data_IF_939936821927
#
_entry.id   IF_939936821927
#
_cell.length_a   1.000
_cell.length_b   1.000
_cell.length_c   1.000
_cell.angle_alpha   90.00
_cell.angle_beta   90.00
_cell.angle_gamma   90.00
#
_symmetry.space_group_name_H-M   'P 1'
#
loop_
_entity.id
_entity.type
_entity.pdbx_description
1 polymer ?
#
# COMPACT_ATOMS: atom_id res chain seq x y z
N UNK A 1 -58.73 19.32 -19.22
CA UNK A 1 -58.60 17.99 -18.95
C UNK A 1 -57.95 18.21 -17.61
N UNK A 2 -58.89 17.93 -16.59
CA UNK A 2 -58.31 18.29 -15.00
C UNK A 2 -57.86 16.71 -14.92
N UNK A 3 -56.24 16.64 -14.16
CA UNK A 3 -55.96 15.26 -13.32
C UNK A 3 -56.50 15.17 -12.22
N UNK A 4 -57.11 14.34 -12.10
CA UNK A 4 -57.74 14.31 -10.67
C UNK A 4 -56.78 14.36 -9.62
N UNK A 5 -57.05 14.41 -8.04
CA UNK A 5 -56.07 15.13 -7.01
C UNK A 5 -55.54 13.64 -6.83
N UNK A 6 -55.59 12.44 -7.05
CA UNK A 6 -55.55 11.20 -6.80
C UNK A 6 -54.27 10.95 -8.05
N UNK A 7 -54.45 11.27 -8.86
CA UNK A 7 -52.91 11.16 -9.66
C UNK A 7 -52.28 11.95 -9.57
N UNK A 8 -52.44 13.26 -9.06
CA UNK A 8 -51.13 14.41 -8.48
C UNK A 8 -50.78 14.14 -7.48
N UNK A 9 -51.32 12.76 -6.86
CA UNK A 9 -50.84 12.87 -5.36
C UNK A 9 -49.93 11.57 -5.66
N UNK A 10 -50.11 10.71 -6.66
CA UNK A 10 -49.39 9.73 -6.82
C UNK A 10 -47.83 9.97 -7.76
N UNK A 11 -48.03 11.11 -8.73
CA UNK A 11 -46.33 11.62 -9.06
C UNK A 11 -46.18 12.52 -8.07
N UNK A 12 -46.61 12.86 -7.35
CA UNK A 12 -45.67 13.61 -6.11
C UNK A 12 -45.19 12.92 -5.61
N UNK A 13 -45.79 11.21 -5.11
CA UNK A 13 -45.28 10.32 -4.16
C UNK A 13 -44.13 9.40 -5.04
N UNK A 14 -44.18 9.07 -6.20
CA UNK A 14 -42.79 8.83 -7.25
C UNK A 14 -41.94 9.91 -7.78
N UNK A 15 -42.39 10.79 -7.75
CA UNK A 15 -41.02 11.89 -7.68
C UNK A 15 -40.21 12.10 -6.44
N UNK A 16 -41.00 11.67 -5.37
CA UNK A 16 -40.13 11.60 -3.76
C UNK A 16 -39.39 10.30 -3.82
N UNK A 17 -39.91 9.00 -4.26
CA UNK A 17 -39.10 7.82 -4.26
C UNK A 17 -38.04 7.92 -5.43
N UNK A 18 -38.25 8.84 -6.37
CA UNK A 18 -36.75 8.67 -7.34
C UNK A 18 -35.80 9.25 -6.12
N UNK A 19 -36.16 10.26 -5.95
CA UNK A 19 -34.99 11.51 -5.03
C UNK A 19 -34.87 10.46 -4.02
N UNK A 20 -35.38 9.48 -3.02
CA UNK A 20 -34.67 8.98 -2.29
C UNK A 20 -33.96 7.60 -2.67
N UNK A 21 -34.03 7.40 -4.22
CA UNK A 21 -32.75 6.26 -4.89
C UNK A 21 -32.05 7.11 -5.05
N UNK A 22 -31.88 8.85 -5.46
CA UNK A 22 -30.47 9.15 -5.48
C UNK A 22 -29.72 9.63 -4.11
N UNK A 23 -30.34 9.29 -3.46
CA UNK A 23 -29.58 9.53 -1.99
C UNK A 23 -29.21 8.04 -1.14
N UNK A 24 -28.88 7.18 -2.21
CA UNK A 24 -27.95 5.95 -1.69
C UNK A 24 -26.59 7.38 -1.48
N UNK A 25 -26.23 6.69 -0.01
CA UNK A 25 -24.74 7.60 0.24
C UNK A 25 -24.05 6.45 -0.65
N UNK A 26 -23.14 7.87 -1.12
CA UNK A 26 -21.83 6.87 -2.44
C UNK A 26 -20.97 6.18 -1.46
N UNK A 27 -21.26 5.01 -1.48
CA UNK A 27 -20.47 4.17 -0.69
C UNK A 27 -19.12 4.48 -1.84
N UNK A 28 -18.18 4.65 -0.78
CA UNK A 28 -16.92 4.88 -1.61
C UNK A 28 -16.56 3.26 -1.38
N UNK A 29 -16.96 2.62 -2.73
CA UNK A 29 -16.46 1.60 -2.94
C UNK A 29 -14.96 1.47 -3.72
N UNK A 30 -14.15 0.85 -3.90
CA UNK A 30 -12.49 0.60 -4.42
C UNK A 30 -12.70 1.13 -6.27
N UNK A 31 -12.85 2.23 -6.22
CA UNK A 31 -12.98 3.45 -7.51
C UNK A 31 -13.51 4.70 -7.20
N UNK A 32 -13.79 5.13 -5.79
CA UNK A 32 -13.99 6.76 -5.41
C UNK A 32 -13.03 7.37 -6.23
N UNK A 33 -13.51 8.90 -6.32
CA UNK A 33 -12.60 10.19 -7.12
C UNK A 33 -12.18 10.49 -5.94
N UNK A 34 -10.87 10.34 -5.71
CA UNK A 34 -9.78 10.85 -4.54
C UNK A 34 -9.45 12.37 -4.93
N UNK A 35 -10.05 12.69 -4.18
CA UNK A 35 -10.33 14.72 -3.84
C UNK A 35 -9.18 14.63 -2.96
N UNK A 36 -8.16 15.57 -3.33
CA UNK A 36 -7.50 16.30 -2.05
C UNK A 36 -8.80 17.27 -1.00
N UNK A 37 -8.24 17.38 0.09
CA UNK A 37 -8.56 18.52 0.98
C UNK A 37 -7.76 18.73 1.64
N UNK A 38 -8.05 19.96 1.68
CA UNK A 38 -6.35 20.90 2.79
C UNK A 38 -6.59 20.91 3.80
N UNK A 39 -5.71 19.60 4.94
CA UNK A 39 -6.27 20.22 6.47
C UNK A 39 -5.13 20.58 6.90
N UNK A 40 -5.15 20.85 8.15
CA UNK A 40 -3.95 21.30 9.31
C UNK A 40 -2.34 20.65 9.18
N UNK A 41 -2.19 19.76 8.50
CA UNK A 41 -1.14 18.31 8.14
C UNK A 41 -0.97 18.22 6.59
N UNK A 42 -1.39 18.45 5.69
CA UNK A 42 -1.26 17.91 4.55
C UNK A 42 -2.23 19.14 4.13
N UNK A 43 -1.15 20.15 2.99
CA UNK A 43 -1.83 21.33 2.69
C UNK A 43 -0.46 21.56 1.74
N UNK A 44 -0.74 22.67 0.77
CA UNK A 44 0.43 23.03 -0.25
C UNK A 44 1.28 23.32 0.35
N UNK A 45 1.12 24.67 1.71
CA UNK A 45 2.14 25.32 2.93
C UNK A 45 2.94 24.52 3.91
N UNK A 46 2.48 22.89 3.87
CA UNK A 46 3.23 21.73 4.20
C UNK A 46 5.25 21.92 3.83
N UNK A 47 5.70 22.23 4.57
CA UNK A 47 7.25 22.72 4.16
C UNK A 47 7.44 21.23 3.80
N UNK A 48 7.97 20.83 2.37
CA UNK A 48 8.82 19.80 1.99
C UNK A 48 9.58 20.56 0.90
N UNK A 49 11.32 19.66 1.31
CA UNK A 49 12.53 20.17 0.71
C UNK A 49 13.07 18.72 0.38
N UNK A 50 13.50 18.47 -0.57
CA UNK A 50 14.37 17.43 -0.41
C UNK A 50 16.21 17.42 0.27
N UNK A 51 16.50 16.36 0.78
CA UNK A 51 17.80 16.53 1.53
C UNK A 51 19.12 16.58 0.17
N UNK A 52 19.94 17.05 0.72
CA UNK A 52 21.26 17.32 -0.30
C UNK A 52 21.60 15.84 -0.94
N UNK A 53 21.50 14.66 0.06
CA UNK A 53 22.08 13.28 -0.47
C UNK A 53 20.71 13.22 -1.26
N UNK A 54 19.36 13.32 -0.88
CA UNK A 54 18.45 12.67 -1.78
C UNK A 54 18.39 13.24 -2.62
N UNK A 55 18.70 14.83 -3.16
CA UNK A 55 19.03 15.41 -4.69
C UNK A 55 20.26 14.61 -5.16
N UNK A 56 21.18 14.26 -4.65
CA UNK A 56 22.17 13.68 -5.48
C UNK A 56 21.27 11.93 -5.82
N UNK A 57 20.61 11.49 -5.17
CA UNK A 57 20.35 10.37 -5.33
C UNK A 57 19.18 10.32 -6.41
N UNK A 58 18.62 11.63 -6.49
CA UNK A 58 17.55 12.41 -7.61
C UNK A 58 18.55 12.52 -8.89
N UNK A 59 19.10 13.45 -8.84
CA UNK A 59 20.59 13.23 -10.30
C UNK A 59 20.82 11.84 -10.73
N UNK A 60 21.17 10.58 -10.01
CA UNK A 60 21.72 9.49 -10.60
C UNK A 60 20.27 8.88 -10.65
N UNK A 61 19.04 8.71 -10.20
CA UNK A 61 18.05 8.24 -10.50
C UNK A 61 17.50 8.31 -12.49
N UNK A 62 17.60 10.00 -12.50
CA UNK A 62 17.02 10.39 -13.75
C UNK A 62 18.11 10.44 -14.88
N UNK A 63 19.53 10.20 -14.10
CA UNK A 63 20.56 9.62 -15.60
C UNK A 63 20.60 8.18 -16.21
N UNK A 64 19.74 7.29 -15.25
CA UNK A 64 19.55 6.50 -16.17
C UNK A 64 18.56 5.82 -17.27
N UNK A 65 17.69 7.37 -17.16
CA UNK A 65 17.00 7.25 -18.27
C UNK A 65 17.49 8.23 -19.68
N UNK A 66 17.12 8.19 -20.70
CA UNK A 66 17.37 8.51 -21.58
C UNK A 66 17.09 10.19 -21.44
N UNK A 67 17.38 10.62 -22.32
CA UNK A 67 17.51 12.49 -22.16
C UNK A 67 15.90 12.54 -22.66
N UNK A 68 15.17 13.54 -21.99
CA UNK A 68 14.11 14.07 -22.33
C UNK A 68 13.12 13.33 -21.57
N UNK A 69 13.29 12.08 -20.82
CA UNK A 69 12.20 11.45 -20.51
C UNK A 69 12.48 10.96 -18.69
N UNK A 70 12.80 12.22 -18.14
CA UNK A 70 12.60 12.64 -16.47
C UNK A 70 11.32 12.08 -16.15
N UNK A 71 10.18 12.20 -16.79
CA UNK A 71 8.84 11.69 -16.35
C UNK A 71 9.08 10.15 -15.67
N UNK A 72 9.81 9.69 -16.54
CA UNK A 72 10.04 8.26 -15.86
C UNK A 72 10.40 7.79 -14.77
N UNK A 73 11.33 8.88 -14.04
CA UNK A 73 11.77 8.85 -12.54
C UNK A 73 10.67 9.20 -11.59
N UNK A 74 9.30 9.30 -11.84
CA UNK A 74 8.29 9.66 -11.08
C UNK A 74 8.13 8.91 -9.78
N UNK A 75 8.07 7.69 -10.22
CA UNK A 75 7.96 6.47 -8.91
C UNK A 75 8.55 6.49 -8.29
N UNK A 76 10.50 5.80 -8.54
CA UNK A 76 11.40 6.20 -7.76
C UNK A 76 11.46 7.45 -7.10
N UNK A 77 11.17 8.86 -7.56
CA UNK A 77 11.49 9.95 -7.08
C UNK A 77 10.32 10.10 -5.78
N UNK A 78 8.86 10.01 -6.06
CA UNK A 78 7.87 9.63 -5.39
C UNK A 78 8.05 8.74 -3.74
N UNK A 79 8.63 7.52 -4.37
CA UNK A 79 9.39 6.65 -3.13
C UNK A 79 10.40 7.28 -2.17
N UNK A 80 11.43 8.22 -2.75
CA UNK A 80 12.64 8.90 -1.96
C UNK A 80 11.77 9.93 -1.14
N UNK A 81 10.34 10.88 -1.64
CA UNK A 81 10.05 11.62 -1.03
C UNK A 81 8.97 11.32 0.03
N UNK A 82 8.90 9.45 0.17
CA UNK A 82 8.10 9.13 0.98
C UNK A 82 8.67 8.72 2.25
N UNK A 83 10.42 8.11 1.68
CA UNK A 83 11.04 7.78 2.67
C UNK A 83 11.65 8.90 3.77
N UNK A 84 11.65 9.98 2.93
CA UNK A 84 12.86 11.21 3.91
C UNK A 84 11.54 11.29 4.80
N UNK A 85 9.84 11.65 4.39
CA UNK A 85 8.77 12.43 4.95
C UNK A 85 8.24 11.36 6.11
N UNK A 86 8.57 10.06 5.45
CA UNK A 86 7.34 8.98 5.96
C UNK A 86 5.72 8.93 5.58
N UNK A 87 5.83 9.82 4.86
CA UNK A 87 3.91 9.83 3.93
C UNK A 87 4.46 10.42 2.66
N UNK A 88 3.42 11.03 1.76
CA UNK A 88 3.55 12.00 0.85
C UNK A 88 2.14 13.49 0.81
N UNK A 89 2.64 14.28 1.75
CA UNK A 89 1.97 15.24 1.54
C UNK A 89 1.88 15.85 -0.06
N UNK A 90 0.76 16.65 -0.34
CA UNK A 90 0.89 17.14 -1.46
C UNK A 90 1.96 18.13 -2.01
N UNK A 91 2.37 18.86 -0.67
CA UNK A 91 3.60 19.77 -1.08
C UNK A 91 4.90 19.18 -1.47
N UNK A 92 4.94 17.47 -1.07
CA UNK A 92 6.00 16.88 -1.80
C UNK A 92 5.67 16.55 -3.02
N UNK A 93 4.55 16.13 -3.09
CA UNK A 93 4.40 15.76 -4.86
C UNK A 93 4.24 16.86 -5.83
N UNK A 94 4.23 17.88 -4.90
CA UNK A 94 4.24 19.24 -5.70
C UNK A 94 5.97 19.79 -6.12
N UNK A 95 6.54 19.37 -5.36
CA UNK A 95 8.21 19.14 -5.26
C UNK A 95 8.59 18.31 -6.09
N UNK A 96 8.43 16.75 -5.82
CA UNK A 96 8.46 15.50 -7.30
C UNK A 96 8.38 16.80 -8.78
N UNK A 97 7.03 17.06 -8.73
CA UNK A 97 6.63 17.56 -10.10
C UNK A 97 7.49 18.92 -10.55
N UNK A 98 7.69 19.36 -9.90
CA UNK A 98 9.05 20.61 -9.95
C UNK A 98 10.06 19.77 -10.32
N UNK A 99 11.17 18.98 -9.70
CA UNK A 99 12.26 18.55 -9.84
C UNK A 99 12.24 17.88 -11.28
N UNK A 100 11.40 17.57 -11.46
CA UNK A 100 11.18 16.75 -12.93
C UNK A 100 10.48 17.24 -14.11
N UNK A 101 9.78 18.57 -13.81
CA UNK A 101 9.74 19.09 -15.23
C UNK A 101 8.69 18.61 -15.47
N UNK A 102 7.43 18.19 -14.72
CA UNK A 102 6.33 17.51 -15.32
C UNK A 102 5.34 18.35 -14.72
N UNK A 103 3.79 18.62 -14.69
CA UNK A 103 2.57 18.58 -14.65
C UNK A 103 2.46 18.35 -13.46
N UNK A 104 1.89 18.82 -11.87
CA UNK A 104 1.84 18.11 -10.93
C UNK A 104 0.94 17.20 -11.45
N UNK A 105 -0.47 16.93 -12.08
CA UNK A 105 -1.71 15.88 -12.39
C UNK A 105 -0.70 15.13 -12.52
N UNK A 106 -0.05 14.73 -13.26
CA UNK A 106 1.05 13.56 -14.00
C UNK A 106 1.74 12.71 -12.49
N UNK A 107 2.07 13.47 -11.52
CA UNK A 107 2.32 13.20 -10.27
C UNK A 107 1.83 12.80 -9.44
N UNK A 108 0.04 13.36 -9.11
CA UNK A 108 -1.34 12.60 -8.40
C UNK A 108 -1.51 11.62 -9.29
N UNK A 109 -1.87 11.52 -10.33
CA UNK A 109 -2.31 10.29 -11.26
C UNK A 109 -1.40 9.23 -10.70
N UNK A 110 -0.11 9.20 -10.59
CA UNK A 110 1.08 8.04 -9.88
C UNK A 110 0.85 7.96 -8.57
N UNK A 111 0.68 8.71 -7.93
CA UNK A 111 0.83 9.02 -6.42
C UNK A 111 -0.85 8.12 -5.58
N UNK A 112 -1.82 8.62 -6.95
CA UNK A 112 -2.93 7.90 -6.12
C UNK A 112 -3.41 6.15 -6.81
N UNK A 113 -2.74 5.83 -8.03
CA UNK A 113 -2.91 4.97 -8.42
C UNK A 113 -2.36 4.13 -7.73
N UNK A 114 -0.80 3.84 -7.36
CA UNK A 114 -0.06 2.75 -6.65
C UNK A 114 -0.56 3.32 -5.15
N UNK A 115 -0.94 1.61 -4.98
CA UNK A 115 -1.58 1.32 -3.27
C UNK A 115 -0.15 1.49 -2.58
N UNK A 116 0.83 1.72 -2.88
CA UNK A 116 2.20 1.87 -1.77
C UNK A 116 2.66 3.26 -1.43
N UNK A 117 1.78 4.24 -2.58
CA UNK A 117 1.64 5.65 -1.74
C UNK A 117 1.41 6.18 -0.94
N UNK A 118 1.65 6.48 0.64
CA UNK A 118 0.89 6.93 1.74
C UNK A 118 0.14 8.69 1.77
N UNK A 119 -0.51 9.11 1.42
CA UNK A 119 -1.11 10.12 0.88
C UNK A 119 -1.40 10.74 2.29
N UNK A 120 -1.38 9.91 3.30
CA UNK A 120 -1.98 9.95 4.79
C UNK A 120 -0.92 10.07 5.92
N UNK A 121 -1.16 10.96 7.29
CA UNK A 121 0.06 10.53 8.19
C UNK A 121 0.17 9.16 8.68
N UNK A 122 0.82 8.52 8.49
CA UNK A 122 1.03 7.13 8.94
C UNK A 122 2.07 7.22 10.22
N UNK A 123 2.08 5.77 10.99
CA UNK A 123 2.92 5.81 11.80
C UNK A 123 4.34 5.19 11.85
N UNK A 124 5.03 5.34 12.68
CA UNK A 124 6.65 4.68 12.36
C UNK A 124 6.89 3.18 11.35
N UNK A 125 6.39 2.48 11.86
CA UNK A 125 5.71 1.41 11.70
C UNK A 125 4.32 1.13 10.86
N UNK A 126 4.45 0.83 9.81
CA UNK A 126 3.23 0.90 8.67
C UNK A 126 2.85 -0.42 8.43
N UNK A 127 2.06 -1.38 9.17
CA UNK A 127 1.67 -2.92 9.50
C UNK A 127 0.49 -2.77 8.62
N UNK A 128 0.77 -3.94 7.14
CA UNK A 128 0.02 -4.30 6.58
C UNK A 128 -0.65 -5.91 6.47
N UNK A 129 -1.61 -5.93 6.56
CA UNK A 129 -1.85 -7.37 6.71
C UNK A 129 -2.48 -8.18 5.67
N UNK A 130 -2.41 -9.38 5.07
CA UNK A 130 -3.09 -9.61 4.24
C UNK A 130 -4.13 -10.71 4.64
N UNK A 131 -5.37 -10.51 4.13
CA UNK A 131 -6.52 -11.49 4.49
C UNK A 131 -7.18 -11.74 3.42
N UNK A 132 -6.08 -11.78 2.35
CA UNK A 132 -6.73 -12.53 1.22
C UNK A 132 -6.97 -14.04 1.08
N UNK A 133 -7.71 -14.93 0.15
CA UNK A 133 -7.63 -16.51 0.55
C UNK A 133 -6.91 -17.36 1.20
N UNK A 134 -5.58 -17.48 0.72
CA UNK A 134 -4.77 -18.33 1.37
C UNK A 134 -4.42 -18.01 2.56
N UNK A 135 -4.08 -16.39 2.98
CA UNK A 135 -3.95 -16.10 4.11
C UNK A 135 -5.14 -16.33 5.34
N UNK A 136 -6.43 -16.42 4.33
CA UNK A 136 -7.41 -16.56 5.20
C UNK A 136 -7.80 -18.07 5.57
N UNK A 137 -7.40 -18.76 4.69
CA UNK A 137 -6.91 -20.34 4.86
C UNK A 137 -6.34 -20.79 5.84
N UNK A 138 -5.33 -20.01 5.60
CA UNK A 138 -3.90 -20.15 7.35
C UNK A 138 -4.36 -19.30 8.29
N UNK A 139 -5.92 -19.18 8.54
CA UNK A 139 -6.01 -18.31 9.49
C UNK A 139 -5.43 -16.60 10.35
N UNK A 140 -5.10 -16.02 9.22
CA UNK A 140 -5.07 -14.63 9.10
C UNK A 140 -6.04 -13.93 10.30
N UNK A 141 -6.94 -14.22 10.32
CA UNK A 141 -7.84 -13.50 11.40
C UNK A 141 -7.65 -13.22 12.67
N UNK A 142 -6.88 -14.55 12.91
CA UNK A 142 -6.31 -14.76 14.54
C UNK A 142 -4.74 -14.11 14.70
N UNK A 143 -4.18 -13.52 13.28
CA UNK A 143 -2.89 -12.84 13.40
C UNK A 143 -3.49 -11.39 13.30
N UNK A 144 -4.88 -11.23 12.84
CA UNK A 144 -5.39 -9.62 12.89
C UNK A 144 -5.98 -9.53 13.98
N UNK A 145 -6.76 -10.23 14.84
CA UNK A 145 -6.68 -9.95 16.66
C UNK A 145 -5.69 -9.43 17.18
N UNK A 146 -4.74 -10.69 16.91
CA UNK A 146 -3.53 -10.65 18.37
C UNK A 146 -2.54 -9.14 17.85
N UNK A 147 -2.75 -8.77 16.69
CA UNK A 147 -2.17 -7.06 16.72
C UNK A 147 -3.56 -6.18 17.41
N UNK A 148 -4.42 -6.21 16.81
CA UNK A 148 -5.49 -5.34 16.99
C UNK A 148 -5.27 -5.61 19.07
N UNK A 149 -5.25 -6.30 19.09
CA UNK A 149 -5.00 -6.79 20.69
C UNK A 149 -3.81 -6.32 21.80
N UNK A 150 -2.79 -6.31 20.50
CA UNK A 150 -1.63 -6.28 20.95
C UNK A 150 -1.22 -4.34 21.07
N UNK A 151 -1.97 -3.85 19.97
CA UNK A 151 -1.75 -2.23 19.73
C UNK A 151 -3.05 -1.62 20.48
N UNK A 152 -4.19 -1.79 20.49
CA UNK A 152 -5.38 -1.61 20.97
C UNK A 152 -6.24 -0.67 19.75
N UNK A 153 -5.71 -0.94 18.98
CA UNK A 153 -6.21 -0.37 17.47
C UNK A 153 -7.06 -0.74 16.56
N UNK A 154 -8.32 -0.12 15.94
CA UNK A 154 -8.71 -0.96 14.55
C UNK A 154 -7.96 -1.22 13.70
N UNK A 155 -8.22 -1.96 12.87
CA UNK A 155 -7.95 -1.88 10.97
C UNK A 155 -8.24 -0.08 10.49
N UNK A 156 -7.15 0.07 10.02
CA UNK A 156 -7.15 1.97 9.16
C UNK A 156 -7.03 2.95 10.77
N UNK A 157 -6.16 2.66 11.70
CA UNK A 157 -6.04 3.36 12.82
C UNK A 157 -4.61 3.34 12.69
N UNK A 158 -4.03 4.48 13.19
CA UNK A 158 -3.12 5.01 14.20
C UNK A 158 -2.50 5.19 15.75
N UNK A 159 -1.63 4.04 15.99
CA UNK A 159 -1.47 4.07 18.09
C UNK A 159 -1.27 5.90 17.81
N UNK A 160 -1.42 6.19 18.99
CA UNK A 160 -1.94 7.57 19.94
C UNK A 160 -0.17 7.90 19.80
N UNK A 161 0.85 7.28 20.02
CA UNK A 161 2.18 7.24 20.20
C UNK A 161 2.70 7.57 18.75
N UNK A 162 1.91 7.01 17.88
CA UNK A 162 2.08 7.36 15.87
C UNK A 162 3.26 6.40 15.81
N UNK A 163 3.60 5.15 17.10
CA UNK A 163 4.58 4.38 16.12
C UNK A 163 3.95 3.19 15.16
N UNK A 164 2.45 3.13 15.32
CA UNK A 164 2.06 1.64 14.33
C UNK A 164 0.95 2.17 13.73
N UNK A 165 0.63 1.98 12.85
CA UNK A 165 -0.88 2.12 11.72
C UNK A 165 -0.19 0.24 11.06
N UNK A 166 -2.16 0.33 11.44
CA UNK A 166 -2.73 -1.22 10.89
C UNK A 166 -3.38 -0.73 9.67
N UNK A 167 -3.44 -1.50 8.53
CA UNK A 167 -4.01 -1.61 7.47
C UNK A 167 -4.37 -3.12 6.86
N UNK A 168 -5.57 -3.65 6.74
CA UNK A 168 -6.05 -4.52 5.71
C UNK A 168 -5.79 -4.08 4.04
N UNK A 169 -4.91 -5.53 3.30
CA UNK A 169 -4.56 -5.14 2.45
C UNK A 169 -4.59 -6.38 1.40
N UNK A 170 -4.66 -6.33 -0.22
CA UNK A 170 -5.18 -7.52 -1.37
C UNK A 170 -3.70 -8.15 -0.52
N UNK A 171 -4.05 -9.14 -1.53
CA UNK A 171 -2.40 -10.04 -1.71
C UNK A 171 -1.28 -9.75 -2.05
N UNK A 172 -0.43 -9.77 -0.83
CA UNK A 172 1.30 -9.41 -1.06
C UNK A 172 1.93 -10.48 -1.73
N UNK A 173 1.77 -11.21 -2.54
CA UNK A 173 2.73 -12.47 -3.25
C UNK A 173 3.37 -13.66 -2.61
N UNK A 174 2.77 -13.65 -1.20
CA UNK A 174 3.84 -14.31 -0.58
C UNK A 174 2.76 -15.51 0.35
N UNK A 175 1.87 -16.00 -1.18
CA UNK A 175 0.97 -17.16 -0.52
C UNK A 175 1.19 -18.72 0.19
N UNK A 176 2.45 -18.92 -0.41
CA UNK A 176 3.18 -20.15 -0.02
C UNK A 176 3.73 -20.34 1.34
N UNK A 177 3.73 -19.34 2.43
CA UNK A 177 4.52 -18.79 3.23
C UNK A 177 3.33 -18.17 4.47
N UNK A 178 1.82 -18.34 4.04
CA UNK A 178 0.58 -18.01 4.76
C UNK A 178 0.65 -18.28 6.07
N UNK A 179 -0.08 -17.75 6.96
CA UNK A 179 -0.03 -16.30 6.96
C UNK A 179 0.88 -15.32 6.73
N UNK A 180 0.97 -13.99 5.97
CA UNK A 180 1.90 -13.25 6.32
C UNK A 180 1.15 -11.44 6.95
N UNK A 181 2.64 -10.99 7.28
CA UNK A 181 2.14 -9.32 7.18
C UNK A 181 3.28 -8.69 6.50
N UNK A 182 3.32 -7.46 6.18
CA UNK A 182 4.20 -6.82 5.81
C UNK A 182 4.47 -5.79 6.44
N UNK A 183 5.84 -5.07 7.27
CA UNK A 183 5.96 -4.22 8.02
C UNK A 183 6.93 -3.43 7.53
N UNK A 184 6.53 -2.23 6.88
CA UNK A 184 7.17 -0.98 5.71
C UNK A 184 7.51 -2.14 4.84
N UNK A 185 9.16 -2.37 4.45
CA UNK A 185 9.40 -2.86 3.33
C UNK A 185 9.89 -4.71 4.11
N UNK A 186 9.57 -4.99 5.47
CA UNK A 186 10.16 -6.19 5.29
C UNK A 186 8.36 -7.16 5.32
N UNK A 187 8.84 -8.23 4.63
CA UNK A 187 7.47 -9.73 4.91
C UNK A 187 8.29 -10.57 6.18
N UNK A 188 6.95 -10.76 7.00
CA UNK A 188 6.61 -11.69 7.95
C UNK A 188 6.03 -12.85 7.52
N UNK A 189 6.55 -14.09 7.24
CA UNK A 189 5.78 -14.86 6.95
C UNK A 189 6.29 -16.20 7.98
N UNK A 190 4.78 -17.04 7.68
CA UNK A 190 4.55 -18.32 8.11
C UNK A 190 3.99 -18.08 9.70
N UNK A 191 3.32 -16.87 10.40
CA UNK A 191 2.81 -15.90 11.76
C UNK A 191 2.12 -16.97 12.32
N UNK A 192 2.61 -16.91 13.29
CA UNK A 192 1.76 -17.52 14.79
C UNK A 192 1.01 -16.40 14.93
N UNK A 193 -0.16 -16.56 16.30
CA UNK A 193 -0.33 -14.96 17.21
C UNK A 193 0.58 -14.32 17.91
N UNK A 194 1.62 -15.34 18.38
CA UNK A 194 2.82 -15.40 18.82
C UNK A 194 4.18 -14.97 18.27
N UNK A 195 4.10 -15.37 17.12
CA UNK A 195 5.12 -14.51 16.40
C UNK A 195 4.98 -13.06 16.24
N UNK A 196 3.77 -12.75 15.70
CA UNK A 196 3.91 -11.14 15.31
C UNK A 196 3.35 -10.53 17.06
N UNK A 197 3.30 -10.86 18.24
CA UNK A 197 3.26 -10.58 19.71
C UNK A 197 4.57 -10.20 19.28
N UNK A 198 5.55 -10.96 19.20
CA UNK A 198 7.09 -10.66 19.73
C UNK A 198 7.70 -9.93 18.80
N UNK A 199 7.44 -10.00 17.21
CA UNK A 199 8.17 -9.03 16.54
C UNK A 199 7.63 -7.97 17.15
N UNK A 200 5.97 -7.14 17.35
CA UNK A 200 5.85 -5.47 18.06
C UNK A 200 6.50 -6.02 18.66
N UNK A 201 6.70 -6.30 20.13
CA UNK A 201 7.33 -5.91 20.96
C UNK A 201 8.75 -5.38 20.65
N UNK A 202 9.72 -6.44 19.68
CA UNK A 202 11.09 -5.86 19.47
C UNK A 202 11.05 -4.73 18.58
N UNK A 203 9.92 -4.15 17.77
CA UNK A 203 9.83 -3.39 17.22
C UNK A 203 9.40 -2.46 18.02
N UNK A 204 8.66 -2.09 18.97
CA UNK A 204 8.78 -1.42 20.11
C UNK A 204 9.60 -0.85 21.22
N UNK A 205 10.90 -1.99 21.44
CA UNK A 205 12.20 -1.94 21.73
C UNK A 205 12.97 -1.65 20.98
N UNK A 206 12.67 -0.44 19.29
CA UNK A 206 13.52 -0.48 18.48
C UNK A 206 14.34 -1.22 17.81
N UNK A 207 14.06 -2.73 17.94
CA UNK A 207 15.36 -3.75 17.31
C UNK A 207 13.94 -3.90 15.95
N UNK A 208 14.57 -4.18 14.89
CA UNK A 208 13.97 -5.02 13.38
C UNK A 208 14.23 -5.93 13.59
N UNK A 209 13.46 -7.26 13.86
CA UNK A 209 13.55 -8.26 13.69
C UNK A 209 13.45 -8.99 12.62
N UNK A 210 14.50 -9.99 12.06
CA UNK A 210 14.84 -10.23 10.70
C UNK A 210 13.80 -10.91 9.78
N UNK A 211 13.22 -10.18 8.65
CA UNK A 211 12.32 -10.81 7.70
C UNK A 211 12.58 -12.39 7.26
N UNK A 212 11.49 -12.48 7.07
CA UNK A 212 10.78 -14.14 6.30
C UNK A 212 9.97 -14.82 7.07
N UNK A 213 10.20 -16.31 7.05
CA UNK A 213 9.51 -17.31 7.68
C UNK A 213 9.94 -17.47 9.39
N UNK A 214 8.81 -18.03 9.74
CA UNK A 214 9.22 -17.72 10.94
C UNK A 214 9.22 -19.46 11.54
N UNK A 215 8.65 -20.31 10.57
CA UNK A 215 8.58 -21.86 10.92
C UNK A 215 10.24 -22.67 10.79
N UNK A 216 11.14 -22.04 10.57
CA UNK A 216 12.59 -22.39 10.21
C UNK A 216 12.94 -22.55 8.87
N UNK A 217 11.97 -22.07 7.91
CA UNK A 217 12.51 -22.19 6.78
C UNK A 217 13.11 -20.99 6.03
N UNK A 218 14.16 -21.67 5.05
CA UNK A 218 15.29 -20.14 4.77
C UNK A 218 14.37 -19.19 3.89
N UNK A 219 12.99 -19.78 3.07
CA UNK A 219 12.51 -19.01 1.69
C UNK A 219 10.93 -19.86 1.84
N UNK A 220 10.89 -19.85 0.58
CA UNK A 220 9.57 -20.48 0.16
C UNK A 220 9.66 -21.97 -0.26
N UNK A 221 10.94 -22.70 -0.20
CA UNK A 221 11.31 -24.29 -0.13
C UNK A 221 10.07 -25.10 0.08
N UNK A 222 9.64 -25.81 -0.11
CA UNK A 222 8.71 -27.14 0.10
C UNK A 222 9.13 -27.67 1.81
N UNK A 223 8.26 -27.98 2.41
CA UNK A 223 8.43 -28.37 3.81
C UNK A 223 9.35 -29.81 4.04
N UNK A 224 9.61 -30.55 2.77
CA UNK A 224 10.43 -31.35 2.11
C UNK A 224 11.71 -31.70 1.79
N UNK A 225 11.89 -30.42 1.37
CA UNK A 225 13.23 -29.90 0.78
C UNK A 225 12.68 -29.92 -0.83
N UNK A 226 13.58 -28.99 -1.12
CA UNK A 226 13.77 -28.88 -3.23
C UNK A 226 12.89 -29.96 -3.89
N UNK A 227 12.07 -29.47 -4.10
CA UNK A 227 11.21 -30.66 -5.44
C UNK A 227 11.49 -30.47 -7.00
N UNK A 228 12.45 -29.75 -7.30
CA UNK A 228 13.00 -29.17 -8.99
C UNK A 228 14.30 -28.58 -8.51
N UNK A 229 14.67 -28.56 -9.58
CA UNK A 229 16.26 -27.60 -9.61
C UNK A 229 16.74 -29.07 -8.75
N UNK A 230 17.28 -30.22 -8.56
CA UNK A 230 17.27 -30.87 -8.09
C UNK A 230 18.86 -31.61 -8.42
N UNK A 231 19.20 -31.65 -9.59
CA UNK A 231 20.14 -32.05 -10.90
C UNK A 231 20.72 -30.78 -11.33
N UNK A 232 21.95 -30.61 -11.82
CA UNK A 232 22.73 -29.74 -12.37
C UNK A 232 21.86 -29.31 -14.00
N UNK A 233 21.98 -28.02 -14.29
CA UNK A 233 21.30 -27.52 -15.48
C UNK A 233 22.02 -28.48 -16.41
N UNK A 234 20.63 -28.99 -17.37
CA UNK A 234 21.03 -29.56 -18.12
C UNK A 234 21.48 -28.37 -19.48
N UNK A 235 22.33 -29.21 -20.15
CA UNK A 235 22.75 -28.11 -21.33
C UNK A 235 21.40 -27.47 -22.51
N UNK A 236 21.75 -26.24 -22.93
CA UNK A 236 21.02 -26.07 -23.85
C UNK A 236 20.28 -27.20 -24.98
N UNK A 237 18.84 -27.23 -25.41
CA UNK A 237 18.39 -27.85 -25.29
C UNK A 237 17.93 -28.08 -26.69
N UNK A 238 17.09 -28.67 -27.58
CA UNK A 238 17.21 -28.63 -28.93
C UNK A 238 16.13 -27.21 -29.43
N UNK A 239 16.57 -27.04 -30.26
CA UNK A 239 16.18 -25.52 -31.15
C UNK A 239 16.46 -24.26 -30.39
N UNK A 240 17.88 -24.50 -29.36
CA UNK A 240 18.03 -22.99 -29.06
C UNK A 240 19.25 -22.53 -30.19
N UNK A 241 19.24 -21.45 -30.19
CA UNK A 241 20.40 -20.69 -31.30
C UNK A 241 21.67 -21.12 -31.00
N UNK A 242 22.24 -21.73 -31.92
CA UNK A 242 23.92 -22.37 -31.63
C UNK A 242 25.05 -20.65 -31.54
N UNK A 243 24.13 -19.65 -32.35
CA UNK A 243 24.99 -18.40 -32.17
C UNK A 243 24.43 -17.46 -31.29
N UNK A 244 24.00 -17.97 -29.95
CA UNK A 244 23.74 -16.94 -28.44
C UNK A 244 24.27 -17.96 -27.45
#
# INVERSE_FOLDING_TARGET
MFLSAAARSAVSQTARQVRNLHRSAARAGAGGIFVHRDTPDNNPDTPFEFTEVNKKRIEAIISMYPVGHKQAATIPVLDLAQRQHGWLPISAMNKVAEVLEIAPMRVYEVATFYTMFLRQPVGKYFIQICTTTPCMLCNSDSILEAIQNKLGIKVGETTADKMFTLIEVECLGACVNAPMVQINDNYYEDLSPKDIEDIIDELKAGRVPPPGPRNGRFSCEPAGGLTSLTEPPKGPGFGVRADL
#
